data_IF_454969060899
#
_entry.id   IF_454969060899
#
_cell.length_a   1.000
_cell.length_b   1.000
_cell.length_c   1.000
_cell.angle_alpha   90.00
_cell.angle_beta   90.00
_cell.angle_gamma   90.00
#
_symmetry.space_group_name_H-M   'P 1'
#
loop_
_entity.id
_entity.type
_entity.pdbx_description
1 polymer ?
#
# COMPACT_ATOMS: atom_id res chain seq x y z
N UNK A 1 51.15 23.57 -46.22
CA UNK A 1 50.89 23.72 -45.06
C UNK A 1 49.46 23.79 -44.96
N UNK A 2 48.45 22.24 -44.61
CA UNK A 2 47.24 22.67 -43.96
C UNK A 2 47.13 21.89 -42.87
N UNK A 3 46.94 22.23 -41.93
CA UNK A 3 46.74 21.89 -40.43
C UNK A 3 45.08 21.02 -40.18
N UNK A 4 45.33 19.71 -39.68
CA UNK A 4 44.30 18.94 -39.83
C UNK A 4 43.32 19.64 -39.14
N UNK A 5 42.07 19.53 -38.70
CA UNK A 5 40.72 19.87 -38.40
C UNK A 5 40.65 18.50 -37.17
N UNK A 6 40.68 18.80 -35.71
CA UNK A 6 40.29 18.23 -34.72
C UNK A 6 38.95 18.28 -34.67
N UNK A 7 38.74 17.25 -34.82
CA UNK A 7 36.93 16.57 -35.01
C UNK A 7 36.80 16.79 -32.72
N UNK A 8 36.32 17.49 -32.72
CA UNK A 8 35.78 17.50 -31.45
C UNK A 8 34.75 16.60 -31.37
N UNK A 9 35.16 15.84 -30.22
CA UNK A 9 34.13 14.20 -30.13
C UNK A 9 33.89 15.19 -29.33
N UNK A 10 31.91 15.62 -29.49
CA UNK A 10 30.86 16.04 -28.65
C UNK A 10 30.40 15.02 -28.28
N UNK A 11 30.87 14.82 -26.47
CA UNK A 11 31.07 13.45 -25.98
C UNK A 11 29.24 13.86 -25.47
N UNK A 12 27.60 13.29 -26.13
CA UNK A 12 26.81 12.77 -26.23
C UNK A 12 26.76 12.39 -24.53
N UNK A 13 26.21 13.47 -23.29
CA UNK A 13 25.76 12.48 -22.21
C UNK A 13 24.67 11.73 -22.66
N UNK A 14 24.61 10.67 -22.91
CA UNK A 14 23.47 9.58 -22.77
C UNK A 14 22.88 9.56 -21.53
N UNK A 15 21.87 10.15 -21.33
CA UNK A 15 21.26 10.00 -20.06
C UNK A 15 20.33 8.55 -19.95
N UNK A 16 21.33 7.94 -18.98
CA UNK A 16 20.58 6.76 -19.01
C UNK A 16 19.40 6.47 -18.36
N UNK A 17 17.92 6.50 -19.26
CA UNK A 17 17.15 6.41 -18.79
C UNK A 17 16.49 5.34 -17.73
N UNK A 18 17.04 4.35 -18.19
CA UNK A 18 16.90 3.12 -17.04
C UNK A 18 17.12 3.04 -15.81
N UNK A 19 18.64 3.68 -15.37
CA UNK A 19 18.94 3.68 -14.12
C UNK A 19 17.85 4.82 -13.16
N UNK A 20 17.91 5.76 -13.62
CA UNK A 20 16.75 6.73 -13.06
C UNK A 20 15.26 6.51 -12.98
N UNK A 21 15.05 5.83 -13.84
CA UNK A 21 13.40 4.23 -13.49
C UNK A 21 13.82 3.46 -12.81
N UNK A 22 14.66 2.52 -12.65
CA UNK A 22 15.27 1.99 -11.33
C UNK A 22 14.90 2.74 -10.26
N UNK A 23 15.74 3.67 -9.50
CA UNK A 23 15.55 4.63 -9.12
C UNK A 23 14.59 4.84 -8.19
N UNK A 24 13.70 5.36 -9.46
CA UNK A 24 12.30 6.17 -8.91
C UNK A 24 11.56 4.94 -8.20
N UNK A 25 11.58 3.58 -8.92
CA UNK A 25 10.79 2.29 -8.48
C UNK A 25 11.33 1.92 -7.28
N UNK A 26 12.49 1.75 -6.44
CA UNK A 26 12.76 1.21 -5.58
C UNK A 26 12.27 2.77 -4.39
N UNK A 27 12.28 3.83 -5.16
CA UNK A 27 12.09 4.95 -4.00
C UNK A 27 10.55 4.92 -3.61
N UNK A 28 9.59 4.57 -4.71
CA UNK A 28 8.29 4.20 -4.81
C UNK A 28 7.66 2.82 -3.82
N UNK A 29 8.65 1.80 -3.90
CA UNK A 29 8.37 0.45 -3.22
C UNK A 29 8.84 0.67 -1.21
N UNK A 30 9.80 1.51 -1.23
CA UNK A 30 10.22 1.85 -0.08
C UNK A 30 9.19 3.01 0.66
N UNK A 31 8.37 3.99 -0.24
CA UNK A 31 7.03 4.89 0.39
C UNK A 31 6.03 3.83 0.59
N UNK A 32 5.77 2.59 -0.41
CA UNK A 32 4.63 1.79 -0.38
C UNK A 32 4.54 1.35 1.04
N UNK A 33 5.99 0.64 1.35
CA UNK A 33 6.67 -0.26 2.46
C UNK A 33 5.85 0.79 4.03
N UNK A 34 6.68 1.79 3.92
CA UNK A 34 6.66 3.16 4.88
C UNK A 34 5.29 3.04 5.10
N UNK A 35 4.22 3.15 3.91
CA UNK A 35 3.32 4.08 4.18
C UNK A 35 1.98 2.34 4.69
N UNK A 36 2.55 1.26 4.34
CA UNK A 36 1.84 -0.02 4.94
C UNK A 36 2.03 -0.45 6.04
N UNK A 37 3.47 0.38 6.71
CA UNK A 37 3.59 0.18 8.24
C UNK A 37 2.94 1.03 9.04
N UNK A 38 2.80 2.26 8.86
CA UNK A 38 2.25 3.54 9.18
C UNK A 38 0.73 3.10 9.19
N UNK A 39 0.06 2.48 8.23
CA UNK A 39 -0.89 1.99 8.27
C UNK A 39 -1.08 1.08 9.57
N UNK A 40 -0.44 0.32 9.45
CA UNK A 40 -0.33 -0.76 10.50
C UNK A 40 -0.49 -0.60 12.31
N UNK A 41 0.68 0.65 12.21
CA UNK A 41 0.78 1.30 13.50
C UNK A 41 -0.24 2.06 14.12
N UNK A 42 -1.60 2.64 12.95
CA UNK A 42 -2.25 3.68 13.00
C UNK A 42 -3.82 2.85 13.66
N UNK A 43 -3.90 1.68 12.65
CA UNK A 43 -4.95 0.51 13.07
C UNK A 43 -4.80 0.21 14.81
N UNK A 44 -3.65 -0.41 14.83
CA UNK A 44 -3.05 -0.67 16.33
C UNK A 44 -3.78 0.13 17.06
N UNK A 45 -2.77 1.49 17.28
CA UNK A 45 -3.24 2.79 18.20
C UNK A 45 -4.52 2.41 18.21
N UNK A 46 -5.41 2.58 17.32
CA UNK A 46 -6.85 3.30 17.37
C UNK A 46 -7.22 1.91 17.89
N UNK A 47 -7.30 0.47 17.89
CA UNK A 47 -7.55 -0.76 18.47
C UNK A 47 -7.35 -0.69 19.99
N UNK A 48 -6.08 -0.23 20.39
CA UNK A 48 -5.44 0.45 21.98
C UNK A 48 -6.54 1.33 22.58
N UNK A 49 -6.39 1.99 21.86
CA UNK A 49 -7.30 3.05 22.50
C UNK A 49 -9.00 3.17 22.60
N UNK A 50 -9.39 2.74 22.03
CA UNK A 50 -10.82 1.79 21.46
C UNK A 50 -11.23 0.82 22.89
N UNK A 51 -10.52 0.26 22.75
CA UNK A 51 -10.49 -1.18 24.08
C UNK A 51 -10.18 -0.79 25.20
N UNK A 52 -9.17 0.25 25.57
CA UNK A 52 -8.29 0.24 26.61
C UNK A 52 -8.19 1.44 26.90
N UNK A 53 -8.46 2.49 26.42
CA UNK A 53 -8.55 4.04 26.91
C UNK A 53 -7.14 4.70 26.73
N UNK A 54 -6.11 5.26 27.42
CA UNK A 54 -5.28 5.98 27.75
C UNK A 54 -4.48 5.73 28.74
N UNK A 55 -4.97 4.90 29.83
CA UNK A 55 -4.36 4.89 30.94
C UNK A 55 -4.08 3.51 31.20
N UNK A 56 -4.29 2.20 30.31
CA UNK A 56 -3.48 1.26 30.00
C UNK A 56 -2.37 0.92 29.80
N UNK A 57 -1.27 0.60 29.47
CA UNK A 57 0.05 -0.13 29.02
C UNK A 57 -0.05 -0.89 28.07
N UNK A 58 -0.54 -0.73 26.91
CA UNK A 58 -0.82 -2.21 26.25
C UNK A 58 0.06 -2.60 25.46
N UNK A 59 0.89 -3.47 25.13
CA UNK A 59 2.31 -3.51 24.26
C UNK A 59 1.78 -3.24 22.57
N UNK A 60 2.16 -2.09 22.13
CA UNK A 60 1.69 -1.83 20.65
C UNK A 60 2.69 -3.05 19.89
N UNK A 61 3.49 -4.02 20.21
CA UNK A 61 3.95 -4.68 19.09
C UNK A 61 2.97 -5.61 19.51
N UNK A 62 2.63 -6.18 20.21
CA UNK A 62 1.64 -7.63 20.60
C UNK A 62 0.24 -7.16 19.66
N UNK A 63 -0.52 -5.39 20.15
CA UNK A 63 -1.37 -5.47 19.13
C UNK A 63 -1.04 -5.28 17.50
N UNK A 64 -0.21 -4.72 16.98
CA UNK A 64 0.36 -4.71 15.76
C UNK A 64 0.63 -6.13 15.16
N UNK A 65 1.10 -7.14 15.56
CA UNK A 65 0.91 -8.77 15.82
C UNK A 65 -0.82 -8.87 15.16
N UNK A 66 -1.39 -8.85 16.32
CA UNK A 66 -3.16 -9.23 16.09
C UNK A 66 -3.58 -8.59 14.84
N UNK A 67 -3.44 -7.13 14.46
CA UNK A 67 -3.94 -6.04 13.54
C UNK A 67 -3.22 -7.65 12.14
N UNK A 68 -2.37 -7.71 12.15
CA UNK A 68 -1.52 -8.42 10.98
C UNK A 68 -2.13 -9.24 10.62
N UNK A 69 -2.35 -10.59 11.94
CA UNK A 69 -3.43 -11.42 11.78
C UNK A 69 -4.18 -11.23 11.17
N UNK A 70 -5.29 -10.67 11.75
CA UNK A 70 -7.18 -9.92 11.56
C UNK A 70 -6.74 -9.29 9.78
N UNK A 71 -5.96 -8.45 9.22
CA UNK A 71 -5.72 -8.10 7.70
C UNK A 71 -5.46 -9.44 7.20
N UNK A 72 -4.81 -10.34 6.99
CA UNK A 72 -4.56 -11.71 6.35
C UNK A 72 -5.94 -12.44 6.77
N UNK A 73 -6.74 -12.49 7.73
CA UNK A 73 -7.66 -13.02 7.48
C UNK A 73 -9.35 -12.79 6.36
N UNK A 74 -9.11 -11.19 6.93
CA UNK A 74 -9.93 -10.07 6.40
C UNK A 74 -9.56 -10.04 4.64
N UNK A 75 -8.63 -9.89 4.41
CA UNK A 75 -7.77 -10.17 2.57
C UNK A 75 -8.13 -11.17 1.99
N UNK A 76 -8.40 -12.47 2.88
CA UNK A 76 -8.48 -13.42 2.35
C UNK A 76 -10.43 -14.05 1.87
N UNK A 77 -10.91 -12.84 2.25
CA UNK A 77 -12.32 -13.24 2.03
C UNK A 77 -12.92 -12.34 1.07
N UNK A 78 -13.72 -13.09 0.09
CA UNK A 78 -14.12 -12.48 -0.89
C UNK A 78 -15.88 -12.89 -0.82
N UNK A 79 -16.53 -11.59 -1.46
CA UNK A 79 -18.21 -11.72 -1.89
C UNK A 79 -18.16 -11.05 -3.65
N UNK A 80 -19.41 -12.04 -4.04
CA UNK A 80 -19.89 -11.78 -5.28
C UNK A 80 -20.83 -10.23 -4.91
N UNK A 81 -20.14 -9.35 -5.87
CA UNK A 81 -21.33 -8.47 -5.82
C UNK A 81 -22.87 -8.92 -6.53
N UNK A 82 -24.09 -8.64 -5.75
CA UNK A 82 -25.22 -9.23 -5.83
C UNK A 82 -25.80 -8.37 -7.34
N UNK A 83 -24.88 -7.02 -7.91
CA UNK A 83 -25.30 -5.95 -9.01
C UNK A 83 -24.72 -6.73 -10.28
N UNK A 84 -23.47 -6.96 -10.22
CA UNK A 84 -22.60 -7.51 -11.23
C UNK A 84 -21.99 -8.34 -11.21
N UNK A 85 -22.29 -9.34 -10.39
CA UNK A 85 -21.52 -10.79 -10.43
C UNK A 85 -20.03 -10.64 -10.27
N UNK A 86 -19.55 -9.80 -10.17
CA UNK A 86 -17.75 -9.59 -9.83
C UNK A 86 -17.75 -9.98 -8.96
N UNK A 87 -16.56 -11.39 -8.47
CA UNK A 87 -16.11 -11.08 -6.86
C UNK A 87 -15.21 -10.15 -6.54
N UNK A 88 -15.38 -10.27 -5.64
CA UNK A 88 -14.86 -8.48 -4.96
C UNK A 88 -14.16 -9.18 -3.39
N UNK A 89 -12.96 -8.57 -3.13
CA UNK A 89 -12.08 -8.21 -1.74
C UNK A 89 -13.29 -7.59 -0.94
N UNK A 90 -13.13 -8.19 0.25
CA UNK A 90 -14.70 -7.60 1.37
C UNK A 90 -14.16 -6.07 1.70
N UNK A 91 -12.45 -5.44 1.34
CA UNK A 91 -11.73 -5.03 2.27
C UNK A 91 -12.64 -3.40 2.00
N UNK A 92 -12.65 -3.26 0.84
CA UNK A 92 -13.62 -2.07 0.68
C UNK A 92 -15.55 -1.32 1.19
N UNK A 93 -15.69 -2.43 1.32
CA UNK A 93 -17.28 -2.43 1.68
C UNK A 93 -17.96 -2.32 0.48
N UNK A 94 -17.44 -1.88 -0.40
CA UNK A 94 -17.88 -1.76 -1.82
C UNK A 94 -17.75 -2.09 -3.48
N UNK A 95 -18.30 -2.74 -4.17
CA UNK A 95 -18.07 -3.37 -5.50
C UNK A 95 -16.59 -2.24 -6.48
N UNK A 96 -16.05 -2.70 -6.29
CA UNK A 96 -14.77 -2.17 -7.19
C UNK A 96 -15.49 -1.67 -9.11
N UNK A 97 -16.27 -2.82 -8.98
CA UNK A 97 -16.34 -2.10 -10.98
C UNK A 97 -17.81 -1.82 -10.85
N UNK A 98 -18.45 -1.90 -10.01
CA UNK A 98 -20.39 -1.27 -10.29
C UNK A 98 -20.20 -0.33 -9.11
N UNK A 99 -19.90 0.20 -7.72
CA UNK A 99 -19.87 1.01 -7.27
C UNK A 99 -20.81 0.60 -5.68
N UNK A 100 -21.88 -0.70 -6.16
CA UNK A 100 -22.63 -1.22 -5.29
C UNK A 100 -22.13 -1.43 -3.75
N UNK A 101 -22.56 -1.09 -2.89
CA UNK A 101 -21.94 -1.77 -1.39
C UNK A 101 -22.40 -3.75 -1.40
N UNK A 102 -21.34 -4.38 -0.67
CA UNK A 102 -21.30 -5.59 -0.81
C UNK A 102 -21.74 -6.03 0.37
N UNK A 103 -22.70 -7.71 -0.05
CA UNK A 103 -23.42 -7.90 0.95
C UNK A 103 -22.57 -8.32 2.00
N UNK A 104 -21.23 -7.91 2.70
CA UNK A 104 -20.69 -8.56 3.73
C UNK A 104 -20.70 -8.09 4.91
N UNK A 105 -21.21 -8.95 5.99
CA UNK A 105 -22.09 -8.48 7.32
C UNK A 105 -20.65 -8.75 8.25
N UNK A 106 -19.43 -9.01 7.94
CA UNK A 106 -18.38 -8.68 9.07
C UNK A 106 -17.81 -7.63 8.88
N UNK A 107 -16.99 -7.11 10.22
CA UNK A 107 -15.98 -5.92 10.44
C UNK A 107 -15.34 -5.55 9.04
N UNK A 108 -15.57 -4.36 8.81
CA UNK A 108 -14.42 -3.71 7.82
C UNK A 108 -13.34 -3.19 8.46
N UNK A 109 -11.85 -2.87 8.26
CA UNK A 109 -11.26 -2.05 9.74
C UNK A 109 -11.53 -0.69 8.55
N UNK A 110 -11.55 0.60 9.30
CA UNK A 110 -11.38 1.73 8.36
C UNK A 110 -10.03 1.94 7.93
N UNK A 111 -8.99 0.97 8.29
CA UNK A 111 -7.94 0.90 7.56
C UNK A 111 -7.52 0.45 6.11
N UNK A 112 -8.26 -0.46 5.91
CA UNK A 112 -8.44 -1.11 4.86
C UNK A 112 -8.59 -0.59 3.56
N UNK A 113 -7.33 -0.05 2.92
CA UNK A 113 -7.09 0.60 1.65
C UNK A 113 -6.28 0.47 0.62
#
# INVERSE_FOLDING_TARGET
MTAPKEIQEEKVVVSAPSLESEINTARINQLELKLETLSLITESMWNILKQHGLEDSVDLKTEMAAVIGARAERDAITVECANCNSTEKVLSGVCGQCGEPLGYKGHISPFDY
#
